data_IF_101641618471
#
_entry.id   IF_101641618471
#
_cell.length_a   1.000
_cell.length_b   1.000
_cell.length_c   1.000
_cell.angle_alpha   90.00
_cell.angle_beta   90.00
_cell.angle_gamma   90.00
#
_symmetry.space_group_name_H-M   'P 1'
#
loop_
_entity.id
_entity.type
_entity.pdbx_description
1 polymer ?
#
# COMPACT_ATOMS: atom_id res chain seq x y z
N UNK A 1 -35.92 -12.84 -4.92
CA UNK A 1 -34.56 -12.63 -5.02
C UNK A 1 -33.69 -13.11 -3.62
N UNK A 2 -33.72 -13.76 -3.17
CA UNK A 2 -32.55 -14.25 -2.19
C UNK A 2 -31.34 -14.71 -2.70
N UNK A 3 -30.50 -14.58 -2.52
CA UNK A 3 -29.28 -14.82 -2.62
C UNK A 3 -28.82 -15.99 -1.49
N UNK A 4 -29.26 -17.03 -2.20
CA UNK A 4 -28.92 -18.65 -1.57
C UNK A 4 -27.08 -18.55 -0.73
N UNK A 5 -26.64 -18.66 0.41
CA UNK A 5 -25.00 -19.13 0.37
C UNK A 5 -25.34 -20.68 -0.19
N UNK A 6 -24.69 -20.87 -1.30
CA UNK A 6 -24.69 -22.49 -1.01
C UNK A 6 -23.33 -23.20 -0.36
N UNK A 7 -23.97 -24.12 0.36
CA UNK A 7 -23.30 -25.06 1.57
C UNK A 7 -21.81 -25.56 1.01
N UNK A 8 -21.49 -25.72 0.06
CA UNK A 8 -20.28 -25.72 -0.41
C UNK A 8 -19.12 -24.67 -0.15
N UNK A 9 -19.46 -23.50 -0.32
CA UNK A 9 -19.08 -22.60 0.13
C UNK A 9 -17.95 -22.61 1.76
N UNK A 10 -18.15 -23.42 2.29
CA UNK A 10 -17.52 -23.42 3.74
C UNK A 10 -16.66 -24.14 3.84
N UNK A 11 -16.24 -25.42 2.95
CA UNK A 11 -15.04 -26.34 3.40
C UNK A 11 -13.68 -26.13 2.41
N UNK A 12 -14.08 -25.08 1.57
CA UNK A 12 -12.81 -24.95 0.75
C UNK A 12 -11.50 -23.52 1.00
N UNK A 13 -11.36 -23.83 2.66
CA UNK A 13 -10.26 -22.48 3.23
C UNK A 13 -9.15 -23.69 3.47
N UNK A 14 -9.28 -24.86 2.46
CA UNK A 14 -7.88 -25.79 2.55
C UNK A 14 -7.18 -26.23 1.01
N UNK A 15 -6.27 -25.42 0.98
CA UNK A 15 -5.16 -26.13 -0.48
C UNK A 15 -6.17 -26.03 -1.94
N UNK A 16 -5.42 -24.59 -2.77
CA UNK A 16 -4.97 -24.68 -4.30
C UNK A 16 -3.64 -23.71 -4.59
N UNK A 17 -2.57 -23.79 -4.12
CA UNK A 17 -2.10 -22.95 -5.00
C UNK A 17 -1.77 -23.64 -6.58
N UNK A 18 -2.08 -22.49 -7.46
CA UNK A 18 -1.27 -22.51 -8.53
C UNK A 18 -0.20 -22.40 -8.98
N UNK A 19 0.85 -22.98 -8.90
CA UNK A 19 1.95 -22.37 -9.77
C UNK A 19 1.41 -21.85 -11.64
N UNK A 20 1.67 -21.02 -12.40
CA UNK A 20 2.90 -20.51 -11.94
C UNK A 20 2.98 -19.36 -13.60
N UNK A 21 3.08 -18.26 -13.92
CA UNK A 21 3.68 -17.99 -14.96
C UNK A 21 5.03 -16.68 -14.43
N UNK A 22 5.87 -16.81 -13.96
CA UNK A 22 6.51 -16.02 -13.24
C UNK A 22 7.79 -14.76 -14.27
N UNK A 23 6.81 -14.17 -14.74
CA UNK A 23 7.57 -12.74 -14.87
C UNK A 23 8.43 -12.36 -14.18
N UNK A 24 10.13 -12.92 -14.55
CA UNK A 24 11.23 -13.06 -13.61
C UNK A 24 11.45 -11.13 -12.76
N UNK A 25 10.81 -10.18 -13.43
CA UNK A 25 11.37 -8.70 -12.96
C UNK A 25 10.40 -8.25 -12.04
N UNK A 26 9.17 -8.71 -11.68
CA UNK A 26 8.67 -8.56 -10.45
C UNK A 26 8.61 -8.96 -8.87
N UNK A 27 9.51 -9.96 -9.09
CA UNK A 27 9.23 -10.66 -7.77
C UNK A 27 10.25 -10.59 -7.03
N UNK A 28 11.66 -9.49 -6.89
CA UNK A 28 12.75 -9.09 -6.48
C UNK A 28 12.79 -8.35 -5.47
N UNK A 29 11.34 -7.14 -5.64
CA UNK A 29 11.18 -6.19 -4.90
C UNK A 29 9.95 -6.08 -3.94
N UNK A 30 9.24 -7.21 -3.20
CA UNK A 30 8.63 -7.42 -2.70
C UNK A 30 8.27 -7.32 -1.29
N UNK A 31 9.29 -6.72 -0.15
CA UNK A 31 9.86 -7.10 0.69
C UNK A 31 10.36 -5.78 1.41
N UNK A 32 10.43 -4.65 0.93
CA UNK A 32 11.13 -3.47 1.83
C UNK A 32 10.74 -2.06 1.50
N UNK A 33 9.77 -2.65 0.69
CA UNK A 33 8.97 -0.98 -0.03
C UNK A 33 7.60 -0.43 0.75
N UNK A 34 7.41 0.09 1.74
CA UNK A 34 6.16 0.29 2.47
C UNK A 34 5.06 1.27 1.40
N UNK A 35 5.56 1.76 0.23
CA UNK A 35 5.00 2.85 -0.31
C UNK A 35 3.47 2.51 -0.92
N UNK A 36 2.46 2.62 -1.02
CA UNK A 36 0.98 2.63 -1.87
C UNK A 36 1.51 2.57 -3.45
N UNK A 37 0.89 2.28 -4.22
CA UNK A 37 1.45 2.29 -5.64
C UNK A 37 0.03 3.28 -6.06
N UNK A 38 1.02 4.23 -6.68
CA UNK A 38 0.13 5.60 -7.45
C UNK A 38 -1.30 4.78 -8.13
N UNK A 39 -0.78 3.76 -8.52
CA UNK A 39 -2.24 3.30 -9.66
C UNK A 39 -3.57 2.82 -8.86
N UNK A 40 -3.76 2.73 -7.14
CA UNK A 40 -4.85 2.12 -6.40
C UNK A 40 -5.23 4.26 -6.00
N UNK A 41 -4.67 5.30 -6.61
CA UNK A 41 -5.66 6.33 -6.55
C UNK A 41 -5.97 6.83 -7.52
N UNK A 42 -6.99 7.72 -7.25
CA UNK A 42 -7.52 8.67 -8.51
C UNK A 42 -6.66 9.92 -9.34
N UNK A 43 -6.09 9.98 -10.34
CA UNK A 43 -4.84 9.93 -11.32
C UNK A 43 -4.61 11.70 -11.44
N UNK A 44 -6.03 12.46 -10.69
CA UNK A 44 -5.69 13.91 -10.54
C UNK A 44 -5.52 14.42 -9.16
N UNK A 45 -6.00 13.13 -8.10
CA UNK A 45 -5.46 13.79 -6.62
C UNK A 45 -3.96 13.71 -6.65
N UNK A 46 -3.64 12.72 -6.82
CA UNK A 46 -1.67 12.12 -6.52
C UNK A 46 -0.79 13.71 -6.93
N UNK A 47 -0.64 14.22 -6.18
CA UNK A 47 0.82 15.58 -6.38
C UNK A 47 2.11 15.15 -6.57
N UNK A 48 2.90 15.47 -6.86
CA UNK A 48 4.60 14.67 -7.11
C UNK A 48 5.01 15.15 -5.49
N UNK A 49 4.68 16.04 -4.79
CA UNK A 49 4.80 16.17 -3.50
C UNK A 49 4.41 14.92 -2.54
N UNK A 50 3.48 14.30 -3.08
CA UNK A 50 2.93 13.04 -2.08
C UNK A 50 3.28 11.53 -2.31
N UNK A 51 4.32 11.71 -3.36
CA UNK A 51 5.49 10.62 -4.18
C UNK A 51 7.01 10.18 -2.99
N UNK A 52 7.55 8.92 -2.34
CA UNK A 52 8.16 8.96 -1.25
C UNK A 52 9.13 8.22 -2.42
N UNK A 53 10.55 9.41 -2.38
CA UNK A 53 11.52 9.57 -3.08
C UNK A 53 12.25 8.07 -3.02
N UNK A 54 12.24 7.43 -2.28
CA UNK A 54 12.62 5.67 -1.98
C UNK A 54 11.91 5.09 -2.56
N UNK A 55 10.69 4.80 -2.57
CA UNK A 55 9.76 3.25 -2.97
C UNK A 55 8.80 3.62 -4.11
N UNK A 56 9.18 5.33 -4.78
CA UNK A 56 8.31 6.02 -5.93
C UNK A 56 6.61 5.52 -6.34
N UNK A 57 6.47 5.35 -4.66
CA UNK A 57 4.57 5.04 -3.83
C UNK A 57 4.43 6.39 -3.32
N UNK A 58 3.16 6.85 -3.09
CA UNK A 58 2.20 7.31 -2.06
C UNK A 58 2.82 7.20 -1.28
N UNK A 59 3.43 8.36 -0.56
CA UNK A 59 3.68 8.81 0.86
C UNK A 59 2.90 7.78 1.83
N UNK A 60 3.28 6.56 2.82
CA UNK A 60 2.10 6.10 4.28
C UNK A 60 3.10 6.57 5.29
N UNK A 61 2.48 7.13 6.44
CA UNK A 61 2.83 7.54 7.75
C UNK A 61 4.14 8.39 7.35
N UNK A 62 3.81 9.65 6.53
CA UNK A 62 5.05 10.18 6.13
C UNK A 62 5.99 11.19 7.11
N UNK A 63 6.96 10.98 6.95
CA UNK A 63 8.07 11.39 8.20
C UNK A 63 9.04 12.58 7.52
N UNK A 64 9.59 13.22 7.87
CA UNK A 64 10.15 14.16 7.69
C UNK A 64 12.11 14.40 8.53
N UNK A 65 12.97 14.30 7.60
CA UNK A 65 14.28 14.69 8.50
C UNK A 65 13.85 16.47 8.94
N UNK A 66 13.43 16.37 9.86
CA UNK A 66 13.99 18.10 10.12
C UNK A 66 15.00 18.55 10.88
N UNK A 67 16.13 18.84 9.74
CA UNK A 67 17.42 19.74 10.21
C UNK A 67 17.25 20.56 9.00
N UNK A 68 18.26 21.74 9.53
CA UNK A 68 18.42 22.76 9.05
C UNK A 68 19.36 22.88 7.26
N UNK A 69 19.87 21.59 7.27
CA UNK A 69 20.18 20.97 6.00
C UNK A 69 19.39 19.97 5.13
N UNK A 70 18.57 19.39 5.54
CA UNK A 70 17.77 18.33 4.99
C UNK A 70 16.49 18.30 5.95
N UNK A 71 15.18 18.52 4.51
CA UNK A 71 14.22 18.65 4.65
C UNK A 71 13.40 17.84 4.35
N UNK A 72 13.31 16.57 3.53
CA UNK A 72 13.14 15.87 2.78
C UNK A 72 12.03 14.49 3.99
N UNK A 73 11.08 14.40 2.94
CA UNK A 73 9.96 13.58 3.70
C UNK A 73 10.14 12.09 2.68
N UNK A 74 9.85 11.61 3.51
CA UNK A 74 9.78 10.17 3.53
C UNK A 74 8.71 9.18 3.65
N UNK A 75 8.15 7.68 3.36
CA UNK A 75 7.41 7.02 4.60
C UNK A 75 8.14 6.07 5.55
N UNK A 76 7.47 6.20 6.75
CA UNK A 76 7.92 6.03 8.10
C UNK A 76 9.04 4.56 8.16
N UNK A 77 8.31 4.05 7.34
CA UNK A 77 8.42 2.00 6.79
C UNK A 77 10.00 2.02 5.95
N UNK A 78 9.76 3.14 5.25
CA UNK A 78 10.55 3.52 3.99
C UNK A 78 12.40 3.73 4.32
N UNK A 79 11.94 5.16 5.30
CA UNK A 79 13.52 5.81 5.68
C UNK A 79 13.80 4.74 6.63
N UNK A 80 12.99 4.08 7.76
CA UNK A 80 13.54 3.17 8.96
C UNK A 80 14.46 1.99 8.22
N UNK A 81 14.40 1.44 6.96
CA UNK A 81 14.41 0.14 5.99
C UNK A 81 15.75 0.36 5.34
N UNK A 82 16.18 2.12 4.48
CA UNK A 82 17.25 2.48 4.19
C UNK A 82 18.28 3.20 5.21
N UNK A 83 17.98 3.53 6.91
CA UNK A 83 18.75 3.60 7.72
C UNK A 83 19.49 2.72 8.65
N UNK A 84 18.88 1.23 7.84
CA UNK A 84 19.49 0.14 8.37
C UNK A 84 20.78 -0.44 7.62
N UNK A 85 20.80 0.45 6.40
CA UNK A 85 22.47 0.27 5.52
C UNK A 85 22.62 1.41 5.25
N UNK A 86 22.21 2.61 5.30
CA UNK A 86 22.79 4.19 4.91
C UNK A 86 22.15 4.72 6.14
N UNK A 87 23.26 6.07 6.88
CA UNK A 87 22.63 7.43 7.59
C UNK A 87 22.67 8.06 6.93
N UNK A 88 23.22 8.33 5.68
CA UNK A 88 23.01 9.65 4.55
C UNK A 88 21.66 9.30 4.19
N UNK A 89 21.18 10.28 4.15
CA UNK A 89 19.83 11.00 3.19
C UNK A 89 19.75 10.37 1.85
N UNK A 90 18.76 9.65 1.28
CA UNK A 90 18.79 8.98 -0.54
C UNK A 90 18.37 10.13 -1.36
N UNK A 91 18.28 11.52 -1.03
CA UNK A 91 17.53 12.57 -2.05
C UNK A 91 19.02 13.85 -1.99
N UNK A 92 19.25 13.90 -0.56
CA UNK A 92 20.91 15.57 -0.93
C UNK A 92 22.13 14.41 -0.06
N UNK A 93 22.08 13.55 0.33
CA UNK A 93 23.78 12.85 0.89
C UNK A 93 23.64 13.19 2.09
N UNK A 94 23.30 14.05 3.00
CA UNK A 94 23.31 14.85 4.33
C UNK A 94 23.19 13.84 5.14
N UNK A 95 24.39 13.54 6.13
CA UNK A 95 23.77 12.65 7.43
C UNK A 95 22.71 13.25 8.13
N UNK A 96 21.70 11.85 8.30
CA UNK A 96 20.34 11.95 9.40
C UNK A 96 20.72 11.38 10.70
N UNK A 97 20.55 12.31 11.39
CA UNK A 97 20.28 12.53 13.24
C UNK A 97 18.76 11.42 13.33
N UNK A 98 18.66 10.25 13.65
CA UNK A 98 17.46 9.18 13.72
C UNK A 98 16.58 10.25 14.53
N UNK A 99 17.09 10.83 15.67
CA UNK A 99 16.39 11.61 16.70
C UNK A 99 15.83 12.82 15.65
N UNK A 100 16.25 13.54 14.77
CA UNK A 100 15.52 14.29 13.68
C UNK A 100 14.45 14.00 13.06
N UNK A 101 14.17 13.10 12.96
CA UNK A 101 13.01 11.69 11.92
C UNK A 101 11.78 12.24 12.26
N UNK A 102 11.14 12.75 12.39
CA UNK A 102 9.79 13.27 12.85
C UNK A 102 8.38 13.23 11.42
N UNK A 103 7.48 12.81 12.43
CA UNK A 103 5.92 13.15 11.75
C UNK A 103 5.86 14.29 11.16
N UNK A 104 5.60 13.83 9.91
CA UNK A 104 5.25 15.24 8.72
C UNK A 104 3.39 15.08 8.68
N UNK A 105 2.77 15.65 9.72
CA UNK A 105 1.72 15.49 9.88
C UNK A 105 0.52 16.61 8.89
N UNK A 106 1.14 17.47 8.42
CA UNK A 106 0.53 18.16 6.84
C UNK A 106 1.03 17.09 5.87
N UNK A 107 1.94 16.72 5.49
CA UNK A 107 1.52 15.65 4.83
C UNK A 107 1.16 14.61 5.04
N UNK A 108 0.18 13.93 6.37
CA UNK A 108 -0.09 12.80 6.73
C UNK A 108 -1.55 13.35 6.01
N UNK A 109 -1.98 14.81 6.62
CA UNK A 109 -3.29 15.07 6.23
C UNK A 109 -3.50 14.82 4.91
N UNK A 110 -2.55 15.59 4.18
CA UNK A 110 -3.07 15.89 2.68
C UNK A 110 -3.06 14.49 1.98
N UNK A 111 -2.52 13.52 2.42
CA UNK A 111 -2.25 11.97 1.44
C UNK A 111 -3.58 11.33 2.39
N UNK A 112 -3.63 11.83 3.69
CA UNK A 112 -5.15 10.97 3.77
C UNK A 112 -6.13 11.24 3.50
N UNK A 113 -6.10 12.82 2.86
CA UNK A 113 -7.94 13.13 2.22
C UNK A 113 -7.48 12.67 0.45
N UNK A 114 -6.55 11.97 -0.20
CA UNK A 114 -6.92 11.44 -1.01
C UNK A 114 -7.26 10.04 -0.97
N UNK A 115 -8.31 9.98 -2.09
CA UNK A 115 -9.32 8.97 -2.42
C UNK A 115 -8.96 7.86 -3.17
N UNK A 116 -8.61 6.64 -2.19
CA UNK A 116 -7.64 4.91 -3.03
C UNK A 116 -8.82 4.36 -3.27
N UNK A 117 -8.89 3.52 -4.26
CA UNK A 117 -9.57 2.18 -5.01
C UNK A 117 -8.73 0.80 -4.03
N UNK A 118 -9.36 -0.02 -3.72
CA UNK A 118 -9.38 -1.24 -3.75
C UNK A 118 -8.43 -1.93 -4.04
N UNK A 119 -7.43 -3.16 -3.18
CA UNK A 119 -6.42 -3.64 -3.77
C UNK A 119 -6.67 -4.65 -4.81
N UNK A 120 -8.05 -5.28 -4.46
CA UNK A 120 -8.68 -6.02 -4.62
C UNK A 120 -10.03 -5.30 -6.18
N UNK A 121 -9.42 -4.36 -6.37
CA UNK A 121 -10.60 -4.23 -7.63
C UNK A 121 -10.50 -5.08 -9.04
N UNK A 122 -9.45 -6.08 -9.27
CA UNK A 122 -9.24 -6.68 -10.10
C UNK A 122 -10.10 -8.04 -9.64
N UNK A 123 -10.25 -8.52 -8.29
CA UNK A 123 -11.27 -9.30 -8.19
C UNK A 123 -12.53 -9.22 -7.99
N UNK A 124 -13.41 -8.09 -8.29
CA UNK A 124 -14.55 -7.40 -8.36
C UNK A 124 -14.64 -6.52 -7.28
N UNK A 125 -13.54 -6.65 -6.50
CA UNK A 125 -14.46 -5.33 -5.25
C UNK A 125 -14.36 -3.71 -5.55
N UNK A 126 -15.50 -3.20 -5.52
CA UNK A 126 -15.91 -1.46 -6.07
C UNK A 126 -15.33 -0.67 -5.07
N UNK A 127 -14.75 -1.38 -4.07
CA UNK A 127 -14.62 -0.06 -2.59
C UNK A 127 -13.72 0.79 -2.79
N UNK A 128 -14.16 2.27 -2.54
CA UNK A 128 -13.42 3.65 -2.89
C UNK A 128 -13.86 4.35 -1.47
N UNK A 129 -12.60 4.52 -1.14
CA UNK A 129 -12.69 5.93 0.05
C UNK A 129 -10.98 6.42 0.06
N UNK A 130 -10.90 7.30 1.40
CA UNK A 130 -10.17 7.59 2.22
C UNK A 130 -9.02 6.44 2.68
N UNK A 131 -7.74 6.80 2.42
CA UNK A 131 -6.83 5.95 2.95
C UNK A 131 -6.69 5.58 4.51
N UNK A 132 -7.20 6.44 5.16
CA UNK A 132 -7.32 5.77 6.85
C UNK A 132 -8.76 4.41 6.77
N UNK A 133 -9.55 4.28 6.13
CA UNK A 133 -10.24 3.70 6.16
C UNK A 133 -10.36 2.45 5.21
N UNK A 134 -9.48 2.10 4.34
CA UNK A 134 -8.63 1.07 3.58
C UNK A 134 -8.45 -0.02 4.09
N UNK A 135 -7.35 0.36 5.89
CA UNK A 135 -7.19 -1.17 6.44
C UNK A 135 -8.50 -1.86 7.20
N UNK A 136 -9.50 -0.82 7.31
CA UNK A 136 -10.80 -1.00 7.81
C UNK A 136 -11.54 -2.12 6.58
N UNK A 137 -11.85 -1.57 6.04
CA UNK A 137 -11.69 -2.21 4.59
C UNK A 137 -11.44 -3.84 4.18
N UNK A 138 -9.80 -3.85 4.30
CA UNK A 138 -9.27 -4.85 3.74
C UNK A 138 -9.52 -5.89 4.83
N UNK A 139 -9.94 -6.05 5.89
CA UNK A 139 -10.09 -7.06 7.25
C UNK A 139 -11.14 -7.63 6.69
N UNK A 140 -12.58 -7.44 5.83
CA UNK A 140 -13.79 -7.76 5.40
C UNK A 140 -13.33 -8.36 3.80
N UNK A 141 -12.63 -7.29 3.07
CA UNK A 141 -12.85 -7.22 1.84
C UNK A 141 -12.78 -8.79 0.74
N UNK A 142 -11.96 -9.45 1.05
CA UNK A 142 -11.75 -10.47 0.57
C UNK A 142 -12.97 -11.87 0.72
N UNK A 143 -13.49 -11.63 2.32
CA UNK A 143 -14.47 -12.61 2.70
C UNK A 143 -15.90 -12.09 1.91
N UNK A 144 -16.07 -10.84 1.77
CA UNK A 144 -17.19 -10.21 1.00
C UNK A 144 -16.87 -10.31 -0.97
N UNK A 145 -15.97 -10.67 -1.38
CA UNK A 145 -15.92 -11.02 -3.12
C UNK A 145 -16.39 -11.92 -3.51
N UNK A 146 -17.12 -11.83 -4.94
CA UNK A 146 -17.86 -13.19 -5.17
C UNK A 146 -17.15 -14.24 -5.71
N UNK A 147 -16.93 -15.73 -4.69
CA UNK A 147 -16.76 -16.79 -4.82
C UNK A 147 -17.01 -17.39 -5.78
N UNK A 148 -16.28 -17.62 -7.15
CA UNK A 148 -16.76 -17.76 -8.32
C UNK A 148 -16.77 -19.82 -7.61
N UNK A 149 -18.10 -20.38 -7.50
CA UNK A 149 -17.79 -21.99 -7.25
C UNK A 149 -17.87 -22.79 -8.31
N UNK A 150 -16.57 -22.88 -8.71
CA UNK A 150 -16.25 -24.30 -10.00
C UNK A 150 -17.15 -25.02 -10.24
N UNK A 151 -17.62 -25.37 -9.07
CA UNK A 151 -18.48 -26.84 -8.70
C UNK A 151 -19.97 -26.65 -8.91
N UNK A 152 -20.42 -25.68 -8.78
CA UNK A 152 -21.88 -24.90 -9.15
C UNK A 152 -22.22 -24.16 -10.51
N UNK A 153 -21.52 -24.36 -11.74
CA UNK A 153 -22.01 -24.67 -13.00
C UNK A 153 -22.12 -26.23 -13.43
N UNK A 154 -22.64 -26.79 -12.82
CA UNK A 154 -24.09 -27.97 -13.33
C UNK A 154 -25.58 -27.08 -13.01
#
# INVERSE_FOLDING_TARGET
FFATTCACAVEQLSAKEPAGESSAFAKKHRSMVACRPTRHFKEDAVEASHICPIGKGVLLEAVIVDSDVCQHTFCSKCIANHMRTSSLCPVCGHEIDPALIVPNEATREAVNALETICDNVSKGCSWEGPIPDLADHLRDCLRSLPVQCDMCKQ
#
